data_IF_696573646708
#
_entry.id   IF_696573646708
#
_cell.length_a   1.000
_cell.length_b   1.000
_cell.length_c   1.000
_cell.angle_alpha   90.00
_cell.angle_beta   90.00
_cell.angle_gamma   90.00
#
_symmetry.space_group_name_H-M   'P 1'
#
loop_
_entity.id
_entity.type
_entity.pdbx_description
1 polymer ?
#
# COMPACT_ATOMS: atom_id res chain seq x y z
N UNK A 1 16.78 -55.89 56.22
CA UNK A 1 16.84 -54.67 56.24
C UNK A 1 16.94 -54.08 54.66
N UNK A 2 15.40 -53.80 54.46
CA UNK A 2 15.47 -53.55 52.56
C UNK A 2 15.31 -51.93 52.45
N UNK A 3 16.51 -51.75 51.92
CA UNK A 3 16.87 -50.06 51.69
C UNK A 3 16.11 -49.98 50.08
N UNK A 4 14.90 -49.23 50.36
CA UNK A 4 14.39 -48.69 49.29
C UNK A 4 15.26 -47.54 48.46
N UNK A 5 15.21 -47.50 47.11
CA UNK A 5 15.86 -46.43 46.57
C UNK A 5 15.03 -45.01 46.58
N UNK A 6 15.80 -44.22 46.52
CA UNK A 6 14.48 -42.83 46.63
C UNK A 6 14.45 -42.86 45.30
N UNK A 7 12.90 -42.25 45.40
CA UNK A 7 12.15 -41.73 43.51
C UNK A 7 13.70 -40.29 43.07
N UNK A 8 14.23 -40.30 42.19
CA UNK A 8 15.15 -39.65 41.38
C UNK A 8 14.03 -38.85 40.80
N UNK A 9 13.73 -37.34 41.70
CA UNK A 9 12.96 -36.73 40.86
C UNK A 9 13.44 -36.30 39.35
N UNK A 10 13.19 -36.90 38.66
CA UNK A 10 12.98 -36.08 37.08
C UNK A 10 13.32 -35.00 37.30
N UNK A 11 14.28 -34.61 36.56
CA UNK A 11 14.61 -33.02 36.11
C UNK A 11 13.65 -32.51 35.15
N UNK A 12 13.13 -31.24 35.36
CA UNK A 12 12.35 -30.84 34.29
C UNK A 12 12.75 -31.11 33.19
N UNK A 13 11.87 -31.12 32.00
CA UNK A 13 12.54 -31.45 30.86
C UNK A 13 12.74 -29.74 30.03
N UNK A 14 13.88 -29.34 29.51
CA UNK A 14 13.85 -27.92 29.38
C UNK A 14 12.93 -27.59 28.87
N UNK A 15 11.82 -26.55 28.93
CA UNK A 15 11.10 -25.36 28.01
C UNK A 15 11.63 -25.60 26.58
N UNK A 16 10.98 -26.51 26.09
CA UNK A 16 11.34 -25.93 24.31
C UNK A 16 10.57 -25.13 23.95
N UNK A 17 11.34 -24.09 23.75
CA UNK A 17 10.47 -22.70 23.44
C UNK A 17 9.37 -22.70 22.26
N UNK A 18 7.90 -22.82 22.79
CA UNK A 18 7.73 -22.54 21.19
C UNK A 18 7.70 -22.42 20.24
N UNK A 19 7.83 -23.92 19.73
CA UNK A 19 8.62 -24.07 17.95
C UNK A 19 7.87 -23.81 17.16
N UNK A 20 8.16 -23.71 16.29
CA UNK A 20 7.88 -23.55 14.50
C UNK A 20 6.85 -22.53 13.63
N UNK A 21 5.80 -21.89 14.43
CA UNK A 21 5.41 -21.15 13.73
C UNK A 21 5.91 -18.91 13.26
N UNK A 22 6.17 -19.16 12.25
CA UNK A 22 6.29 -18.04 11.54
C UNK A 22 5.97 -16.85 12.37
N UNK A 23 6.92 -16.22 12.91
CA UNK A 23 6.47 -14.91 13.82
C UNK A 23 5.55 -14.16 12.85
N UNK A 24 4.12 -14.13 12.64
CA UNK A 24 3.54 -13.43 11.75
C UNK A 24 3.75 -11.76 11.82
N UNK A 25 3.61 -11.24 12.70
CA UNK A 25 4.29 -9.70 12.33
C UNK A 25 5.52 -9.35 11.87
N UNK A 26 6.75 -10.22 11.84
CA UNK A 26 7.90 -9.81 11.32
C UNK A 26 7.60 -10.50 9.98
N UNK A 27 6.85 -11.29 9.34
CA UNK A 27 6.32 -11.29 7.93
C UNK A 27 5.71 -10.27 7.57
N UNK A 28 4.77 -10.23 8.17
CA UNK A 28 3.73 -8.86 7.85
C UNK A 28 4.47 -7.42 7.51
N UNK A 29 5.51 -7.99 7.93
CA UNK A 29 6.55 -6.30 8.04
C UNK A 29 7.43 -6.93 7.05
N UNK A 30 7.98 -7.30 6.48
CA UNK A 30 9.07 -7.84 5.13
C UNK A 30 7.75 -8.14 4.41
N UNK A 31 6.84 -7.90 3.85
CA UNK A 31 6.22 -8.49 2.75
C UNK A 31 5.68 -6.43 2.50
N UNK A 32 5.22 -6.11 3.99
CA UNK A 32 5.44 -4.50 3.87
C UNK A 32 6.08 -3.87 3.25
N UNK A 33 7.54 -3.90 3.68
CA UNK A 33 8.68 -3.12 2.87
C UNK A 33 8.99 -3.50 1.51
N UNK A 34 8.46 -4.85 1.17
CA UNK A 34 8.45 -5.18 -0.36
C UNK A 34 7.23 -4.48 -0.84
N UNK A 35 6.13 -4.51 -0.59
CA UNK A 35 4.57 -4.08 -1.48
C UNK A 35 4.91 -2.62 -2.26
N UNK A 36 5.01 -1.10 -1.69
CA UNK A 36 5.35 -0.29 -2.46
C UNK A 36 4.14 0.36 -2.85
N UNK A 37 2.89 0.05 -2.81
CA UNK A 37 1.79 0.54 -3.20
C UNK A 37 1.01 1.77 -2.19
N UNK A 38 1.56 1.87 -1.06
CA UNK A 38 1.46 3.10 -0.56
C UNK A 38 2.29 4.36 -0.96
N UNK A 39 3.36 4.06 -1.49
CA UNK A 39 4.45 5.19 -1.95
C UNK A 39 4.05 5.29 -3.29
N UNK A 40 3.03 4.34 -4.30
CA UNK A 40 3.32 4.33 -5.76
C UNK A 40 2.26 5.73 -6.25
N UNK A 41 1.68 6.21 -5.11
CA UNK A 41 0.16 7.53 -5.45
C UNK A 41 -0.84 6.40 -6.15
N UNK A 42 -0.98 5.26 -5.34
CA UNK A 42 -2.10 4.18 -5.77
C UNK A 42 -3.27 4.88 -4.09
N UNK A 43 -2.68 5.07 -3.18
CA UNK A 43 -3.68 5.49 -2.10
C UNK A 43 -3.83 6.82 -1.50
N UNK A 44 -2.22 7.68 -1.83
CA UNK A 44 -2.29 8.86 -1.18
C UNK A 44 -1.80 9.56 -2.47
N UNK A 45 -2.20 10.83 -2.57
CA UNK A 45 -1.81 12.01 -3.02
C UNK A 45 -0.88 12.60 -2.81
N UNK A 46 -0.58 12.40 -1.51
CA UNK A 46 0.65 13.48 -0.50
C UNK A 46 0.42 12.82 0.07
N UNK A 47 1.76 13.25 1.28
CA UNK A 47 1.95 12.90 2.79
C UNK A 47 2.13 14.06 3.31
N UNK A 48 1.62 14.92 4.70
CA UNK A 48 2.16 15.74 5.73
C UNK A 48 3.21 15.35 6.80
N UNK A 49 4.26 16.84 6.49
CA UNK A 49 4.98 15.99 7.02
C UNK A 49 5.29 17.27 8.65
N UNK A 50 5.70 16.58 9.62
CA UNK A 50 5.98 17.51 10.65
C UNK A 50 7.20 19.02 10.38
N UNK A 51 6.93 19.86 10.72
CA UNK A 51 8.14 20.67 10.66
C UNK A 51 9.65 20.53 11.07
N UNK A 52 9.16 19.85 12.39
CA UNK A 52 11.09 19.23 12.31
C UNK A 52 11.58 18.22 11.79
N UNK A 53 10.98 17.54 10.83
CA UNK A 53 11.08 16.58 9.61
C UNK A 53 12.09 17.00 8.36
N UNK A 54 11.43 18.46 7.93
CA UNK A 54 11.46 19.33 7.01
C UNK A 54 12.68 18.97 6.35
N UNK A 55 13.86 19.76 6.91
CA UNK A 55 14.60 19.83 6.52
C UNK A 55 15.59 18.27 6.10
N UNK A 56 15.79 17.88 7.31
CA UNK A 56 16.16 16.40 7.22
C UNK A 56 15.54 15.54 6.44
N UNK A 57 14.49 15.27 5.97
CA UNK A 57 13.84 14.44 4.82
C UNK A 57 14.06 15.37 3.41
N UNK A 58 14.46 16.65 3.13
CA UNK A 58 14.98 17.45 1.93
C UNK A 58 16.25 16.30 1.74
N UNK A 59 17.61 16.64 2.58
CA UNK A 59 18.39 16.36 2.64
C UNK A 59 18.29 14.96 2.30
N UNK A 60 17.37 13.91 2.89
CA UNK A 60 17.56 12.46 1.83
C UNK A 60 16.65 12.05 0.80
N UNK A 61 16.24 13.56 -0.06
CA UNK A 61 16.13 13.63 -1.12
C UNK A 61 14.52 13.35 -1.38
N UNK A 62 13.52 13.73 -0.29
CA UNK A 62 11.95 13.92 0.03
C UNK A 62 11.75 15.45 -0.08
N UNK A 63 11.62 16.13 -1.61
CA UNK A 63 11.54 17.58 -1.65
C UNK A 63 9.58 17.85 -1.31
N UNK A 64 9.88 18.68 -0.65
CA UNK A 64 8.27 19.08 0.61
C UNK A 64 8.33 20.60 0.07
N UNK A 65 7.03 20.82 -0.19
CA UNK A 65 6.69 22.93 -0.05
C UNK A 65 5.66 22.79 1.12
N UNK A 66 5.36 23.99 1.23
CA UNK A 66 4.71 24.83 2.43
C UNK A 66 3.18 25.06 2.12
N UNK A 67 2.01 24.32 2.33
CA UNK A 67 0.99 25.24 1.37
C UNK A 67 0.61 26.73 1.84
N UNK A 68 -0.37 27.21 1.86
CA UNK A 68 -0.74 28.68 2.06
C UNK A 68 -1.86 28.30 3.53
N UNK A 69 -1.94 27.24 3.71
CA UNK A 69 -2.75 26.78 5.18
C UNK A 69 -1.44 26.92 6.05
N UNK A 70 -0.48 26.35 5.72
CA UNK A 70 0.72 26.26 6.52
C UNK A 70 1.41 24.76 6.57
N UNK A 71 0.49 23.89 5.78
CA UNK A 71 1.04 22.42 5.65
C UNK A 71 1.76 22.22 5.23
N UNK A 72 3.00 20.92 5.58
CA UNK A 72 4.08 21.23 4.53
C UNK A 72 3.73 20.06 4.16
N UNK A 73 3.79 19.68 2.95
CA UNK A 73 3.30 18.22 1.76
C UNK A 73 5.06 17.75 1.67
N UNK A 74 4.52 16.18 0.92
CA UNK A 74 5.50 16.26 -0.18
C UNK A 74 4.17 15.39 -1.04
N UNK A 75 4.69 14.85 -2.60
CA UNK A 75 3.72 14.33 -3.33
C UNK A 75 3.88 13.14 -3.31
N UNK A 76 2.94 12.02 -4.00
CA UNK A 76 3.24 11.08 -4.77
C UNK A 76 3.07 11.17 -5.70
N UNK A 77 3.97 10.08 -6.57
CA UNK A 77 4.37 8.73 -6.23
C UNK A 77 5.68 8.81 -5.63
N UNK A 78 6.14 8.46 -4.26
CA UNK A 78 7.09 8.98 -3.75
C UNK A 78 8.34 9.14 -4.01
N UNK A 79 9.13 9.92 -3.82
CA UNK A 79 10.84 10.20 -5.11
C UNK A 79 11.26 8.69 -4.45
N UNK A 80 11.14 8.19 -2.93
CA UNK A 80 12.05 7.99 -2.32
C UNK A 80 11.58 6.11 -2.67
N UNK A 81 10.82 5.98 -3.26
CA UNK A 81 10.59 4.34 -4.10
C UNK A 81 11.28 3.94 -5.22
N UNK A 82 11.93 3.27 -4.84
CA UNK A 82 13.41 2.40 -5.66
C UNK A 82 13.01 1.09 -6.02
N UNK A 83 13.15 0.47 -7.04
CA UNK A 83 12.71 -0.72 -7.59
C UNK A 83 11.83 -1.37 -6.28
N UNK A 84 10.91 -0.90 -6.13
CA UNK A 84 9.41 -1.22 -4.97
C UNK A 84 9.29 -1.11 -3.83
N UNK A 85 10.70 -0.79 -3.54
CA UNK A 85 11.43 -0.57 -2.23
C UNK A 85 11.42 0.76 -1.43
N UNK A 86 11.42 1.54 -0.03
CA UNK A 86 11.49 2.50 0.32
C UNK A 86 13.55 2.44 0.02
N UNK A 87 13.99 3.35 -0.36
CA UNK A 87 15.25 3.37 -0.29
C UNK A 87 16.03 4.26 0.92
N UNK A 88 14.80 4.87 2.22
CA UNK A 88 15.55 6.03 3.28
C UNK A 88 14.51 5.16 4.44
N UNK A 89 14.32 3.61 4.20
CA UNK A 89 13.33 3.05 5.09
C UNK A 89 12.55 3.32 6.61
N UNK A 90 14.35 3.50 6.69
CA UNK A 90 14.86 3.52 8.46
C UNK A 90 14.85 5.11 9.16
N UNK A 91 14.53 6.05 7.91
CA UNK A 91 14.67 7.43 8.29
C UNK A 91 12.74 7.88 7.87
N UNK A 92 12.17 7.05 7.43
CA UNK A 92 10.86 7.30 6.92
C UNK A 92 10.04 8.53 7.74
N UNK A 93 9.09 9.42 7.29
CA UNK A 93 8.51 10.56 7.75
C UNK A 93 7.60 9.72 9.24
N UNK A 94 7.22 10.41 9.73
CA UNK A 94 6.24 9.88 11.05
C UNK A 94 5.07 9.66 10.50
N UNK A 95 4.51 9.96 9.58
CA UNK A 95 3.16 9.65 8.75
C UNK A 95 3.18 8.58 8.05
N UNK A 96 4.62 7.94 7.83
CA UNK A 96 4.78 7.17 7.00
C UNK A 96 5.31 5.94 7.70
N UNK A 97 5.79 6.03 8.62
CA UNK A 97 6.17 5.07 10.00
C UNK A 97 5.15 4.51 10.56
N UNK A 98 3.98 5.27 11.01
CA UNK A 98 2.65 5.01 11.28
C UNK A 98 1.90 4.28 10.43
N UNK A 99 1.68 4.57 9.75
CA UNK A 99 0.95 3.74 8.39
C UNK A 99 1.13 2.38 8.47
N UNK A 100 0.04 1.64 8.31
CA UNK A 100 0.09 0.29 8.34
C UNK A 100 -1.71 -0.18 7.64
N UNK A 101 -1.88 -0.81 6.42
CA UNK A 101 -2.68 -0.92 5.62
C UNK A 101 -3.81 -2.07 6.10
N UNK A 102 -4.66 -2.47 5.54
CA UNK A 102 -5.31 -3.05 6.25
C UNK A 102 -4.80 -4.84 6.32
N UNK A 103 -4.32 -4.91 5.15
CA UNK A 103 -3.70 -6.10 4.57
C UNK A 103 -2.52 -6.50 5.47
N UNK A 104 -1.72 -5.37 5.95
CA UNK A 104 -0.58 -5.99 7.05
C UNK A 104 -1.22 -6.34 8.06
N UNK A 105 -2.17 -5.56 8.65
CA UNK A 105 -3.19 -6.22 9.99
C UNK A 105 -3.81 -6.87 9.83
N UNK A 106 -4.31 -7.92 8.81
CA UNK A 106 -4.76 -9.21 8.91
C UNK A 106 -3.87 -10.16 9.20
N UNK A 107 -3.03 -9.88 7.70
CA UNK A 107 -1.73 -10.86 8.12
C UNK A 107 -0.97 -10.66 9.50
N UNK A 108 -0.86 -9.74 10.44
CA UNK A 108 -0.47 -10.12 12.07
C UNK A 108 -1.21 -10.61 12.86
N UNK A 109 -2.52 -10.19 12.43
CA UNK A 109 -3.86 -10.57 13.13
C UNK A 109 -3.83 -12.29 12.89
N UNK A 110 -2.99 -13.47 12.28
CA UNK A 110 -3.71 -14.32 11.34
C UNK A 110 -4.58 -14.25 10.96
N UNK A 111 -5.84 -13.59 10.10
CA UNK A 111 -6.50 -13.95 9.78
C UNK A 111 -6.81 -13.73 8.44
N UNK A 112 -5.30 -13.76 7.80
CA UNK A 112 -4.77 -13.65 6.18
C UNK A 112 -3.76 -14.43 6.50
N UNK A 113 -3.20 -15.46 6.01
CA UNK A 113 -2.16 -15.95 5.61
C UNK A 113 -1.17 -15.62 4.60
N UNK A 114 0.67 -15.23 5.01
CA UNK A 114 1.09 -14.78 4.10
C UNK A 114 1.38 -14.80 2.51
N UNK A 115 0.90 -16.26 2.32
CA UNK A 115 0.72 -16.66 1.00
C UNK A 115 -0.41 -15.71 0.19
N UNK A 116 -1.46 -15.83 0.89
CA UNK A 116 -2.70 -14.83 0.51
C UNK A 116 -2.42 -13.46 0.24
N UNK A 117 -1.66 -13.02 1.08
CA UNK A 117 -0.75 -11.64 1.28
C UNK A 117 -0.21 -11.39 -0.34
N UNK A 118 0.75 -12.07 -0.32
CA UNK A 118 1.43 -11.90 -1.04
C UNK A 118 1.01 -11.94 -2.31
N UNK A 119 -0.21 -12.52 -2.84
CA UNK A 119 -0.92 -13.09 -4.03
C UNK A 119 -1.99 -11.51 -4.67
N UNK A 120 -2.57 -11.35 -3.20
CA UNK A 120 -3.45 -10.09 -3.47
C UNK A 120 -2.56 -8.92 -3.71
N UNK A 121 -0.95 -8.52 -3.42
CA UNK A 121 0.44 -7.71 -3.18
C UNK A 121 0.32 -8.07 -4.83
N UNK A 122 0.53 -8.79 -5.39
CA UNK A 122 0.80 -9.23 -6.82
C UNK A 122 0.14 -8.35 -8.09
N UNK A 123 -1.48 -8.79 -7.52
CA UNK A 123 -2.54 -9.02 -8.49
C UNK A 123 -2.81 -6.99 -8.63
N UNK A 124 -2.12 -6.50 -7.28
CA UNK A 124 -2.87 -5.10 -6.90
C UNK A 124 -1.79 -4.23 -7.62
N UNK A 125 -0.04 -4.80 -7.64
CA UNK A 125 0.78 -4.47 -8.17
C UNK A 125 0.45 -4.19 -9.90
N UNK A 126 0.21 -5.21 -10.35
CA UNK A 126 0.01 -5.48 -11.66
C UNK A 126 -1.13 -4.85 -12.18
N UNK A 127 -2.25 -4.89 -11.43
CA UNK A 127 -3.17 -3.70 -12.04
C UNK A 127 -2.61 -2.56 -12.14
N UNK A 128 -2.29 -1.66 -10.79
CA UNK A 128 -1.65 -0.82 -10.74
C UNK A 128 -0.58 -0.31 -11.94
N UNK A 129 0.38 -1.37 -12.33
CA UNK A 129 1.03 -0.79 -13.06
C UNK A 129 0.66 -0.83 -14.81
N UNK A 130 -0.41 -1.66 -14.79
CA UNK A 130 -1.31 -1.87 -16.62
C UNK A 130 -2.11 -0.72 -16.77
N UNK A 131 -2.07 0.42 -15.26
CA UNK A 131 -3.41 1.57 -14.87
C UNK A 131 -2.65 2.62 -15.33
N UNK A 132 -1.07 2.53 -14.72
CA UNK A 132 -0.29 3.40 -15.24
C UNK A 132 0.08 3.94 -16.59
N UNK A 133 0.09 2.62 -16.97
CA UNK A 133 0.91 2.80 -18.67
C UNK A 133 -0.86 3.10 -19.59
N UNK A 134 -1.76 2.74 -19.47
CA UNK A 134 -2.82 3.95 -19.84
C UNK A 134 -3.83 4.48 -19.49
N UNK A 135 -3.47 5.14 -18.41
CA UNK A 135 -3.46 6.36 -17.97
C UNK A 135 -2.62 7.37 -19.12
N UNK A 136 -1.31 6.96 -19.10
CA UNK A 136 0.03 7.49 -19.65
C UNK A 136 -0.62 8.08 -21.13
N UNK A 137 -1.41 7.05 -21.93
CA UNK A 137 -1.40 6.64 -23.04
C UNK A 137 -3.01 7.61 -23.80
N UNK A 138 -3.90 7.66 -22.70
CA UNK A 138 -5.12 8.36 -22.64
C UNK A 138 -4.70 9.73 -22.08
N UNK A 139 -4.08 10.24 -21.67
CA UNK A 139 -3.58 11.98 -21.36
C UNK A 139 -2.65 12.41 -22.14
N UNK A 140 -2.63 11.64 -23.44
CA UNK A 140 -1.10 12.50 -24.37
C UNK A 140 0.05 12.89 -23.91
N UNK A 141 0.27 12.98 -22.05
CA UNK A 141 1.15 12.99 -21.60
C UNK A 141 2.34 13.05 -22.07
N UNK A 142 3.33 13.97 -21.71
CA UNK A 142 4.86 14.08 -21.62
C UNK A 142 5.43 12.73 -20.33
N UNK A 143 6.48 11.91 -20.41
CA UNK A 143 6.97 11.16 -19.65
C UNK A 143 6.93 11.67 -18.14
N UNK A 144 6.44 11.22 -17.35
CA UNK A 144 6.51 11.65 -15.80
C UNK A 144 5.96 10.67 -14.60
N UNK A 145 6.52 10.64 -13.51
CA UNK A 145 5.78 10.31 -12.34
C UNK A 145 4.17 10.48 -12.54
N UNK A 146 3.15 9.96 -12.52
CA UNK A 146 1.81 9.64 -12.77
C UNK A 146 1.14 9.34 -10.99
N UNK A 147 0.65 10.12 -10.23
CA UNK A 147 -0.54 9.98 -9.21
C UNK A 147 -1.63 9.50 -9.72
N UNK A 148 -1.72 7.86 -9.53
CA UNK A 148 -2.83 7.32 -10.31
C UNK A 148 -3.95 7.50 -9.26
N UNK A 149 -4.08 7.85 -7.97
CA UNK A 149 -5.23 8.31 -7.03
C UNK A 149 -5.90 9.38 -7.86
N UNK A 150 -4.82 10.72 -8.21
CA UNK A 150 -5.66 11.87 -8.60
C UNK A 150 -5.90 11.71 -9.95
N UNK A 151 -5.17 10.83 -10.98
CA UNK A 151 -6.12 10.88 -12.01
C UNK A 151 -6.81 9.84 -12.79
N UNK A 152 -6.80 9.01 -11.94
CA UNK A 152 -8.21 8.46 -11.77
C UNK A 152 -9.86 9.64 -11.11
N UNK A 153 -9.78 10.23 -10.48
CA UNK A 153 -10.14 11.24 -9.73
C UNK A 153 -10.68 12.20 -10.68
N UNK A 154 -9.70 12.63 -10.99
CA UNK A 154 -9.89 13.90 -12.57
C UNK A 154 -10.22 12.75 -13.30
N UNK A 155 -9.95 11.89 -14.14
CA UNK A 155 -10.66 11.43 -15.31
C UNK A 155 -11.88 11.29 -15.05
N UNK A 156 -12.36 10.42 -14.39
CA UNK A 156 -13.74 10.39 -13.90
C UNK A 156 -14.57 11.91 -13.87
N UNK A 157 -14.03 12.82 -13.05
CA UNK A 157 -14.53 14.13 -13.01
C UNK A 157 -14.73 14.69 -14.41
N UNK A 158 -14.18 14.60 -15.68
CA UNK A 158 -13.87 15.91 -16.68
C UNK A 158 -15.07 14.41 -17.39
N UNK A 159 -14.65 13.30 -17.68
CA UNK A 159 -15.27 12.17 -18.63
C UNK A 159 -16.80 11.47 -18.68
N UNK A 160 -17.08 11.76 -17.07
CA UNK A 160 -18.60 11.36 -16.77
C UNK A 160 -19.67 11.49 -17.46
N UNK A 161 -19.60 12.48 -18.18
CA UNK A 161 -20.32 12.73 -19.17
C UNK A 161 -21.03 12.47 -20.52
N UNK A 162 -19.98 12.46 -20.77
CA UNK A 162 -19.56 12.25 -22.45
C UNK A 162 -19.48 10.33 -22.54
N UNK A 163 -20.03 10.20 -23.95
CA UNK A 163 -19.63 9.17 -24.50
C UNK A 163 -18.07 8.71 -24.43
N UNK A 164 -17.73 7.16 -24.34
CA UNK A 164 -16.44 6.52 -24.29
C UNK A 164 -16.58 5.38 -25.29
N UNK A 165 -14.77 5.77 -25.76
CA UNK A 165 -14.39 5.04 -26.42
C UNK A 165 -14.42 3.59 -26.19
N UNK A 166 -14.24 2.23 -26.97
CA UNK A 166 -14.11 1.08 -26.34
C UNK A 166 -12.86 1.02 -25.21
N UNK A 167 -11.78 1.51 -25.65
CA UNK A 167 -10.59 1.41 -24.96
C UNK A 167 -10.68 2.01 -23.34
N UNK A 168 -11.71 3.40 -23.47
CA UNK A 168 -11.73 4.02 -22.42
C UNK A 168 -12.89 3.51 -21.94
N UNK A 169 -14.12 2.61 -21.90
CA UNK A 169 -14.69 1.69 -21.24
C UNK A 169 -14.07 0.51 -20.37
N UNK A 170 -12.83 -0.39 -21.20
CA UNK A 170 -12.18 -1.06 -20.47
C UNK A 170 -11.05 -0.63 -19.85
N UNK A 171 -10.68 0.46 -19.65
CA UNK A 171 -10.10 1.25 -18.55
C UNK A 171 -10.76 1.89 -17.34
N UNK A 172 -12.14 2.53 -17.60
CA UNK A 172 -13.35 2.35 -16.44
C UNK A 172 -13.16 0.83 -16.25
N UNK A 173 -13.62 -0.45 -16.36
CA UNK A 173 -14.15 -1.35 -15.98
C UNK A 173 -12.72 -1.68 -15.00
N UNK A 174 -11.39 -1.71 -15.77
CA UNK A 174 -10.21 -2.20 -14.52
C UNK A 174 -10.13 -1.41 -13.68
N UNK A 175 -9.96 -0.30 -13.68
CA UNK A 175 -10.24 1.20 -13.06
C UNK A 175 -10.83 0.54 -11.46
N UNK A 176 -11.94 0.51 -12.04
CA UNK A 176 -13.26 -0.30 -10.76
C UNK A 176 -12.85 -1.41 -10.25
N UNK A 177 -12.51 -2.46 -10.72
CA UNK A 177 -11.67 -3.94 -10.18
C UNK A 177 -10.53 -3.61 -9.22
N UNK A 178 -9.93 -2.33 -9.74
CA UNK A 178 -8.77 -2.26 -8.84
C UNK A 178 -9.07 -1.46 -7.78
N UNK A 179 -9.86 -0.35 -7.63
CA UNK A 179 -10.57 0.35 -6.61
C UNK A 179 -10.90 -0.93 -5.71
N UNK A 180 -11.82 -1.49 -5.95
CA UNK A 180 -12.45 -2.62 -5.41
C UNK A 180 -11.46 -3.37 -4.47
N UNK A 181 -10.39 -3.89 -5.35
CA UNK A 181 -9.10 -4.08 -4.66
C UNK A 181 -8.79 -4.17 -3.69
N UNK A 182 -8.38 -2.38 -3.70
CA UNK A 182 -7.60 -1.73 -2.71
C UNK A 182 -8.42 -1.37 -1.34
N UNK A 183 -9.77 -1.05 -2.10
CA UNK A 183 -10.79 -0.96 -0.66
C UNK A 183 -10.94 -2.27 -0.16
N UNK A 184 -11.13 -3.44 -0.53
CA UNK A 184 -11.36 -4.42 0.33
C UNK A 184 -10.16 -5.29 1.13
N UNK A 185 -8.80 -4.67 0.63
CA UNK A 185 -8.07 -4.96 1.51
C UNK A 185 -6.34 -4.00 1.85
N UNK A 186 -6.27 -3.08 1.46
CA UNK A 186 -5.52 -2.14 1.79
C UNK A 186 -5.94 -0.75 2.38
N UNK A 187 -6.77 -0.04 1.63
CA UNK A 187 -6.81 1.52 1.78
C UNK A 187 -8.25 1.70 1.28
N UNK A 188 -8.95 2.19 1.90
CA UNK A 188 -10.28 3.06 2.11
C UNK A 188 -10.39 3.94 0.74
N UNK A 189 -11.32 4.26 -0.20
CA UNK A 189 -11.17 4.93 -1.55
C UNK A 189 -12.94 5.34 -1.45
N UNK A 190 -13.20 6.87 -1.79
CA UNK A 190 -14.11 6.86 -2.18
C UNK A 190 -14.26 7.44 -3.20
N UNK A 191 -13.60 6.93 -4.60
CA UNK A 191 -13.09 6.40 -5.69
C UNK A 191 -14.05 5.64 -6.46
N UNK A 192 -14.03 4.77 -5.36
CA UNK A 192 -14.65 3.28 -5.70
C UNK A 192 -15.99 3.64 -6.29
N UNK A 193 -17.06 4.47 -5.46
CA UNK A 193 -18.62 4.36 -5.60
C UNK A 193 -18.50 5.67 -6.82
N UNK A 194 -17.87 6.51 -7.03
CA UNK A 194 -17.83 6.74 -8.47
C UNK A 194 -17.84 6.45 -9.74
N UNK A 195 -16.70 5.08 -9.75
CA UNK A 195 -16.49 4.25 -10.74
C UNK A 195 -17.25 3.30 -10.38
N UNK A 196 -18.16 3.00 -9.82
CA UNK A 196 -18.97 1.76 -9.67
C UNK A 196 -20.60 2.66 -10.41
N UNK A 197 -20.45 3.85 -10.13
CA UNK A 197 -21.80 4.72 -10.53
C UNK A 197 -21.46 5.55 -12.26
N UNK A 198 -20.10 5.12 -12.46
CA UNK A 198 -20.05 5.37 -14.11
C UNK A 198 -20.02 4.43 -14.59
N UNK A 199 -19.37 3.24 -14.28
CA UNK A 199 -20.26 1.69 -14.50
C UNK A 199 -21.89 1.18 -14.84
N UNK A 200 -22.52 2.09 -14.17
CA UNK A 200 -23.91 1.88 -14.28
C UNK A 200 -24.72 2.69 -15.24
N UNK A 201 -23.82 3.82 -15.76
CA UNK A 201 -24.52 4.36 -16.81
C UNK A 201 -24.24 3.69 -18.22
N UNK A 202 -22.83 2.84 -18.48
CA UNK A 202 -22.62 2.28 -19.17
C UNK A 202 -22.74 1.14 -19.99
N UNK A 203 -23.82 0.24 -18.99
CA UNK A 203 -24.62 -0.63 -19.08
C UNK A 203 -25.46 -0.53 -19.64
#
# INVERSE_FOLDING_TARGET
MSTEPHPTLASPDPMTPFDAAPNLALVAAQLCKGCGLCCSGSFFSYVTLHPHEQAHLTELGLPSYTQSNGEILFDHPCPRLKQGLCSIYAERPKQCQGYHCQLVKEIWMGTLTPQQGERIIMTAKQRHDWLIQQAKTLEGRPPGPLNLRTFLYQYYRHNKKRPLEPQERDFVRSSFEYLALIRRHFHETSILGKYAAWLQQLA
#
